data_IF_826361542532
#
_entry.id   IF_826361542532
#
_cell.length_a   1.000
_cell.length_b   1.000
_cell.length_c   1.000
_cell.angle_alpha   90.00
_cell.angle_beta   90.00
_cell.angle_gamma   90.00
#
_symmetry.space_group_name_H-M   'P 1'
#
loop_
_entity.id
_entity.type
_entity.pdbx_description
1 polymer ?
#
# COMPACT_ATOMS: atom_id res chain seq x y z
N UNK A 1 30.94 42.90 -12.25
CA UNK A 1 29.77 42.39 -11.56
C UNK A 1 29.88 41.22 -12.17
N UNK A 2 30.34 39.53 -11.40
CA UNK A 2 30.22 38.27 -11.77
C UNK A 2 29.53 37.98 -11.83
N UNK A 3 28.43 37.07 -12.73
CA UNK A 3 27.14 36.98 -12.72
C UNK A 3 27.45 35.80 -11.79
N UNK A 4 25.90 35.93 -10.90
CA UNK A 4 25.17 35.14 -9.75
C UNK A 4 25.36 33.31 -10.89
N UNK A 5 25.80 32.76 -10.38
CA UNK A 5 25.57 30.81 -10.74
C UNK A 5 24.33 30.89 -9.98
N UNK A 6 23.26 30.62 -11.10
CA UNK A 6 22.18 29.96 -10.50
C UNK A 6 22.40 28.61 -10.78
N UNK A 7 22.67 28.24 -9.25
CA UNK A 7 22.11 26.86 -8.64
C UNK A 7 20.54 25.55 -9.69
N UNK A 8 21.23 24.90 -10.09
CA UNK A 8 19.56 24.25 -10.58
C UNK A 8 19.25 23.64 -9.14
N UNK A 9 17.66 23.69 -9.05
CA UNK A 9 17.43 23.98 -7.99
C UNK A 9 17.34 22.05 -8.11
N UNK A 10 17.81 21.40 -6.95
CA UNK A 10 18.07 20.19 -6.39
C UNK A 10 16.89 19.72 -6.69
N UNK A 11 16.16 18.57 -7.55
CA UNK A 11 14.99 17.78 -7.28
C UNK A 11 15.14 17.43 -6.35
N UNK A 12 13.50 18.00 -5.89
CA UNK A 12 13.57 17.45 -4.10
C UNK A 12 12.65 15.82 -4.58
N UNK A 13 13.18 15.09 -3.90
CA UNK A 13 12.57 13.74 -3.85
C UNK A 13 11.00 13.74 -3.90
N UNK A 14 10.34 12.48 -4.73
CA UNK A 14 9.00 12.90 -4.73
C UNK A 14 8.46 12.91 -2.81
N UNK A 15 7.12 14.00 -2.82
CA UNK A 15 6.79 14.01 -1.28
C UNK A 15 6.30 12.32 -0.88
N UNK A 16 6.44 11.67 0.14
CA UNK A 16 5.66 10.27 0.39
C UNK A 16 4.44 10.38 0.19
N UNK A 17 3.86 9.80 -0.51
CA UNK A 17 2.09 9.78 -0.70
C UNK A 17 1.09 9.27 0.40
N UNK A 18 0.50 10.10 0.25
CA UNK A 18 -0.25 10.18 1.44
C UNK A 18 -0.92 8.99 2.13
N UNK A 19 -0.55 7.89 3.16
CA UNK A 19 -1.06 7.05 3.36
C UNK A 19 -2.60 7.36 3.90
N UNK A 20 -3.48 7.08 2.86
CA UNK A 20 -5.02 6.74 3.33
C UNK A 20 -5.28 5.94 4.87
N UNK A 21 -6.52 6.43 5.22
CA UNK A 21 -6.48 5.63 6.29
C UNK A 21 -7.27 4.53 6.17
N UNK A 22 -7.16 3.54 7.05
CA UNK A 22 -7.53 1.99 6.55
C UNK A 22 -8.86 1.96 6.96
N UNK A 23 -9.35 1.08 5.39
CA UNK A 23 -10.80 1.18 5.78
C UNK A 23 -11.22 0.16 7.11
N UNK A 24 -12.42 0.34 7.97
CA UNK A 24 -12.58 0.42 9.25
C UNK A 24 -12.90 -1.73 8.86
N UNK A 25 -13.35 -2.31 7.81
CA UNK A 25 -14.22 -3.36 7.25
C UNK A 25 -12.78 -3.90 6.82
N UNK A 26 -11.72 -3.59 6.47
CA UNK A 26 -10.33 -4.37 5.99
C UNK A 26 -9.10 -4.42 6.99
N UNK A 27 -9.60 -4.09 8.30
CA UNK A 27 -8.97 -4.50 9.73
C UNK A 27 -8.92 -5.42 10.00
N UNK A 28 -8.30 -6.35 10.47
CA UNK A 28 -8.18 -7.88 11.03
C UNK A 28 -7.08 -7.82 12.39
N UNK A 29 -7.47 -8.58 13.16
CA UNK A 29 -6.64 -9.13 14.84
C UNK A 29 -5.31 -9.50 14.27
N UNK A 30 -4.08 -9.29 14.52
CA UNK A 30 -2.87 -9.49 14.60
C UNK A 30 -2.46 -9.16 13.04
N UNK A 31 -3.06 -8.00 12.04
CA UNK A 31 -2.07 -8.04 11.57
C UNK A 31 -2.59 -5.88 11.42
N UNK A 32 -1.46 -5.54 10.88
CA UNK A 32 -1.45 -4.26 10.09
C UNK A 32 -1.75 -3.64 8.91
N UNK A 33 -3.39 -3.37 8.56
CA UNK A 33 -3.87 -3.03 7.45
C UNK A 33 -3.78 -1.62 6.90
N UNK A 34 -3.10 -1.24 6.03
CA UNK A 34 -2.87 0.09 5.38
C UNK A 34 -3.05 0.30 4.29
N UNK A 35 -4.27 1.32 3.85
CA UNK A 35 -4.11 1.81 2.02
C UNK A 35 -3.29 2.64 1.92
N UNK A 36 -2.95 1.92 0.73
CA UNK A 36 -1.65 2.45 -0.14
C UNK A 36 -1.81 2.95 -1.65
N UNK A 37 -1.00 3.63 -2.19
CA UNK A 37 -0.88 3.28 -3.89
C UNK A 37 0.75 3.24 -3.67
N UNK A 38 1.25 2.50 -4.68
CA UNK A 38 2.57 2.66 -4.88
C UNK A 38 3.02 2.60 -6.13
N UNK A 39 4.33 2.69 -5.87
CA UNK A 39 4.63 3.04 -7.45
C UNK A 39 5.65 2.22 -8.49
N UNK A 40 5.90 0.77 -8.04
CA UNK A 40 6.46 -0.52 -7.93
C UNK A 40 4.81 -1.52 -8.21
N UNK A 41 4.82 -2.65 -9.08
CA UNK A 41 4.15 -3.24 -9.51
C UNK A 41 4.56 -4.69 -8.22
N UNK A 42 3.39 -4.91 -7.66
CA UNK A 42 3.24 -6.28 -6.69
C UNK A 42 2.13 -7.01 -7.26
N UNK A 43 2.24 -8.32 -6.52
CA UNK A 43 1.47 -9.48 -7.03
C UNK A 43 0.85 -9.70 -5.88
N UNK A 44 -0.30 -9.87 -6.14
CA UNK A 44 -1.92 -9.92 -5.18
C UNK A 44 -1.41 -11.43 -4.97
N UNK A 45 -1.76 -11.79 -3.32
CA UNK A 45 -1.94 -13.11 -2.92
C UNK A 45 -2.99 -14.02 -3.66
N UNK A 46 -4.23 -13.14 -3.57
CA UNK A 46 -5.70 -13.91 -3.69
C UNK A 46 -5.68 -13.96 -5.31
N UNK A 47 -5.65 -13.79 -6.16
CA UNK A 47 -5.99 -13.45 -7.63
C UNK A 47 -4.50 -13.56 -8.33
N UNK A 48 -3.10 -13.45 -8.11
CA UNK A 48 -2.07 -13.81 -8.32
C UNK A 48 -1.97 -12.78 -9.97
N UNK A 49 -2.45 -11.75 -9.48
CA UNK A 49 -2.75 -10.52 -10.51
C UNK A 49 -1.38 -9.29 -10.32
N UNK A 50 -1.14 -9.12 -11.22
CA UNK A 50 -0.11 -7.64 -10.53
C UNK A 50 -1.08 -6.17 -10.27
N UNK A 51 -0.72 -5.82 -9.16
CA UNK A 51 -1.01 -4.85 -8.91
C UNK A 51 -0.72 -4.01 -9.25
N UNK A 52 -0.85 -2.82 -10.68
CA UNK A 52 0.01 -1.61 -11.18
C UNK A 52 0.04 -0.56 -10.22
N UNK A 53 1.37 0.19 -10.76
CA UNK A 53 1.93 1.15 -9.66
C UNK A 53 0.51 2.19 -10.02
N UNK A 54 0.20 3.47 -9.38
CA UNK A 54 -0.86 3.86 -9.09
C UNK A 54 -2.41 3.61 -8.77
N UNK A 55 -2.45 2.24 -8.71
CA UNK A 55 -4.04 1.97 -7.87
C UNK A 55 -3.77 1.46 -6.59
N UNK A 56 -4.94 2.18 -5.90
CA UNK A 56 -4.99 1.68 -4.50
C UNK A 56 -5.14 0.37 -4.09
N UNK A 57 -4.78 -0.05 -2.94
CA UNK A 57 -4.20 -1.18 -2.56
C UNK A 57 -4.13 -1.56 -1.09
N UNK A 58 -4.34 -2.73 -0.52
CA UNK A 58 -4.06 -2.84 1.01
C UNK A 58 -3.02 -3.65 0.64
N UNK A 59 -1.88 -2.91 1.52
CA UNK A 59 -0.95 -3.78 2.39
C UNK A 59 -1.13 -4.20 3.77
N UNK A 60 -0.81 -5.69 3.97
CA UNK A 60 -1.51 -6.10 5.33
C UNK A 60 -0.09 -6.71 5.88
N UNK A 61 0.15 -6.32 6.88
CA UNK A 61 1.74 -6.89 8.02
C UNK A 61 1.19 -7.60 8.96
N UNK A 62 1.66 -8.78 9.31
CA UNK A 62 1.79 -9.28 10.23
C UNK A 62 2.55 -8.81 11.05
N UNK A 63 2.10 -8.40 12.44
CA UNK A 63 1.98 -7.82 13.54
C UNK A 63 4.11 -8.49 13.89
N UNK A 64 3.44 -9.81 14.37
CA UNK A 64 5.37 -10.34 14.49
C UNK A 64 5.86 -10.75 13.32
N UNK A 65 5.34 -10.55 12.10
CA UNK A 65 6.29 -11.06 10.80
C UNK A 65 6.10 -9.70 9.76
N UNK A 66 6.60 -8.47 10.19
CA UNK A 66 6.59 -7.25 9.56
C UNK A 66 6.98 -7.30 7.84
N UNK A 67 8.20 -8.46 7.64
CA UNK A 67 8.78 -8.57 6.89
C UNK A 67 7.74 -9.40 5.81
N UNK A 68 6.91 -10.06 6.33
CA UNK A 68 5.88 -10.73 5.26
C UNK A 68 5.07 -10.16 4.79
N UNK A 69 4.59 -8.90 4.69
CA UNK A 69 3.68 -8.06 4.20
C UNK A 69 3.02 -8.11 2.93
N UNK A 70 2.03 -8.19 2.70
CA UNK A 70 1.65 -8.83 1.43
C UNK A 70 0.62 -7.73 0.68
N UNK A 71 0.53 -8.04 -0.51
CA UNK A 71 -0.07 -6.77 -0.84
C UNK A 71 -1.43 -6.99 -1.68
N UNK A 72 -2.24 -6.54 -1.44
CA UNK A 72 -3.50 -7.10 -1.71
C UNK A 72 -4.54 -5.94 -2.70
N UNK A 73 -4.94 -7.01 -3.80
CA UNK A 73 -6.01 -5.63 -4.26
C UNK A 73 -7.25 -5.41 -2.95
N UNK A 74 -7.84 -4.03 -3.31
CA UNK A 74 -9.10 -4.13 -2.05
C UNK A 74 -10.24 -5.28 -2.63
N UNK A 75 -10.36 -5.39 -3.49
CA UNK A 75 -11.32 -6.24 -3.69
C UNK A 75 -11.04 -7.87 -3.19
N UNK A 76 -9.80 -8.17 -3.56
CA UNK A 76 -9.32 -9.49 -3.44
C UNK A 76 -9.09 -9.56 -2.13
N UNK A 77 -8.81 -8.24 -1.19
CA UNK A 77 -8.76 -8.30 0.52
C UNK A 77 -9.87 -8.92 1.08
N UNK A 78 -11.53 -7.96 0.36
CA UNK A 78 -12.99 -8.69 1.30
C UNK A 78 -13.22 -9.80 0.42
N UNK A 79 -12.83 -10.81 -0.32
CA UNK A 79 -12.97 -12.03 -0.73
C UNK A 79 -12.13 -12.84 0.33
N UNK A 80 -10.85 -12.17 0.76
CA UNK A 80 -10.10 -13.11 1.34
C UNK A 80 -10.83 -13.07 3.14
N UNK A 81 -10.56 -12.16 3.39
CA UNK A 81 -11.54 -11.96 4.93
C UNK A 81 -13.05 -12.36 5.10
N UNK A 82 -13.58 -13.03 3.75
CA UNK A 82 -15.09 -13.45 3.61
C UNK A 82 -14.09 -14.86 4.14
N UNK A 83 -13.27 -15.60 3.24
CA UNK A 83 -12.63 -16.75 3.13
C UNK A 83 -11.98 -17.33 4.77
N UNK A 84 -11.30 -16.79 5.38
CA UNK A 84 -11.39 -16.34 6.61
C UNK A 84 -12.50 -16.04 8.05
N UNK A 85 -13.44 -16.29 7.34
CA UNK A 85 -14.34 -16.02 8.38
C UNK A 85 -14.52 -14.37 9.15
N UNK A 86 -13.44 -13.74 8.96
CA UNK A 86 -13.12 -12.28 9.41
C UNK A 86 -14.25 -11.04 8.57
N UNK A 87 -14.67 -11.65 7.36
CA UNK A 87 -15.78 -10.89 6.48
C UNK A 87 -17.06 -10.62 6.81
N UNK A 88 -17.46 -10.42 8.23
CA UNK A 88 -18.99 -10.16 9.14
C UNK A 88 -18.61 -8.72 9.18
N UNK A 89 -19.34 -8.19 8.24
CA UNK A 89 -20.39 -6.77 8.20
C UNK A 89 -21.29 -6.72 7.21
#
# INVERSE_FOLDING_TARGET
MPRRHRRAPESLPPAPRPRAATPPWASVPDHEVRLVSGEKEYRCPGCDHPVRPGVWHLVVVPEDAPEERRHWHTGCWRVELRRRGLGRA
#
